data_IF_127619014445
#
_entry.id   IF_127619014445
#
_cell.length_a   1.000
_cell.length_b   1.000
_cell.length_c   1.000
_cell.angle_alpha   90.00
_cell.angle_beta   90.00
_cell.angle_gamma   90.00
#
_symmetry.space_group_name_H-M   'P 1'
#
loop_
_entity.id
_entity.type
_entity.pdbx_description
1 polymer ?
#
# COMPACT_ATOMS: atom_id res chain seq x y z
N UNK A 1 -29.50 48.47 -59.87
CA UNK A 1 -30.19 47.30 -58.47
C UNK A 1 -29.06 46.37 -58.29
N UNK A 2 -28.39 46.80 -57.00
CA UNK A 2 -27.46 45.44 -56.89
C UNK A 2 -28.10 45.07 -55.24
N UNK A 3 -28.28 43.51 -55.59
CA UNK A 3 -28.55 42.59 -54.76
C UNK A 3 -27.56 42.12 -53.94
N UNK A 4 -27.45 42.83 -52.33
CA UNK A 4 -26.65 41.93 -50.80
C UNK A 4 -27.05 40.31 -50.85
N UNK A 5 -27.17 39.68 -50.57
CA UNK A 5 -26.73 38.62 -50.24
C UNK A 5 -25.95 38.51 -48.98
N UNK A 6 -26.97 37.72 -48.15
CA UNK A 6 -26.68 37.80 -46.80
C UNK A 6 -26.40 36.48 -46.44
N UNK A 7 -24.97 36.28 -46.00
CA UNK A 7 -24.79 34.54 -45.89
C UNK A 7 -24.64 34.57 -44.23
N UNK A 8 -26.00 33.51 -43.99
CA UNK A 8 -25.83 33.17 -42.30
C UNK A 8 -25.02 32.01 -41.98
N UNK A 9 -24.06 32.44 -41.26
CA UNK A 9 -22.93 31.74 -40.88
C UNK A 9 -23.76 30.73 -39.34
N UNK A 10 -24.18 29.76 -39.52
CA UNK A 10 -24.59 29.00 -38.37
C UNK A 10 -23.49 28.27 -37.67
N UNK A 11 -23.10 28.47 -36.26
CA UNK A 11 -22.37 28.47 -35.47
C UNK A 11 -22.54 26.94 -34.49
N UNK A 12 -22.69 25.95 -34.95
CA UNK A 12 -22.56 24.82 -34.36
C UNK A 12 -22.03 24.81 -32.84
N UNK A 13 -22.75 24.94 -31.75
CA UNK A 13 -21.76 24.57 -30.56
C UNK A 13 -21.66 23.27 -30.30
N UNK A 14 -20.53 22.75 -30.30
CA UNK A 14 -20.09 21.19 -29.67
C UNK A 14 -20.00 21.10 -28.24
N UNK A 15 -20.83 20.95 -27.46
CA UNK A 15 -21.11 20.52 -25.99
C UNK A 15 -19.78 19.82 -26.50
N UNK A 16 -18.62 19.79 -25.60
CA UNK A 16 -18.04 18.85 -25.37
C UNK A 16 -17.95 18.01 -23.64
N UNK A 17 -19.05 17.15 -23.52
CA UNK A 17 -19.42 15.96 -22.75
C UNK A 17 -17.81 16.45 -21.93
N UNK A 18 -17.81 16.48 -20.67
CA UNK A 18 -16.80 16.59 -19.58
C UNK A 18 -17.28 15.24 -19.34
N UNK A 19 -16.69 14.46 -19.14
CA UNK A 19 -16.70 12.81 -18.63
C UNK A 19 -16.53 13.16 -16.94
N UNK A 20 -17.13 14.26 -16.18
CA UNK A 20 -17.54 14.27 -14.75
C UNK A 20 -17.87 12.80 -14.41
N UNK A 21 -16.79 12.34 -13.42
CA UNK A 21 -17.04 11.11 -12.70
C UNK A 21 -18.90 11.23 -11.68
N UNK A 22 -19.11 10.17 -12.51
CA UNK A 22 -20.53 10.06 -12.02
C UNK A 22 -20.93 10.19 -10.65
N UNK A 23 -21.32 10.82 -10.22
CA UNK A 23 -21.77 10.97 -8.55
C UNK A 23 -22.86 9.83 -8.63
N UNK A 24 -22.78 8.90 -7.26
CA UNK A 24 -23.63 8.02 -7.31
C UNK A 24 -25.16 8.59 -7.05
N UNK A 25 -25.76 7.56 -7.40
CA UNK A 25 -27.68 8.10 -8.04
C UNK A 25 -28.43 7.71 -6.82
N UNK A 26 -29.39 8.39 -6.25
CA UNK A 26 -30.07 8.70 -5.62
C UNK A 26 -30.48 6.85 -5.26
N UNK A 27 -30.53 6.56 -3.69
CA UNK A 27 -30.85 5.16 -3.40
C UNK A 27 -29.78 4.03 -3.53
N UNK A 28 -28.63 4.35 -4.23
CA UNK A 28 -27.44 3.30 -4.23
C UNK A 28 -26.94 3.41 -2.77
N UNK A 29 -26.06 2.34 -2.51
CA UNK A 29 -25.21 2.28 -1.06
C UNK A 29 -24.03 2.68 -1.89
N UNK A 30 -23.77 3.96 -0.88
CA UNK A 30 -22.16 4.22 -1.30
C UNK A 30 -21.31 4.11 -0.54
N UNK A 31 -20.44 3.86 -1.59
CA UNK A 31 -18.92 3.01 -0.86
C UNK A 31 -17.78 3.93 -1.29
N UNK A 32 -17.61 4.55 -0.43
CA UNK A 32 -16.08 5.24 -0.07
C UNK A 32 -14.56 4.26 0.45
N UNK A 33 -14.18 4.63 -1.06
CA UNK A 33 -12.57 3.94 -1.00
C UNK A 33 -11.49 5.07 -0.41
N UNK A 34 -10.85 4.76 0.67
CA UNK A 34 -9.43 5.89 0.62
C UNK A 34 -8.47 5.24 0.96
N UNK A 35 -7.45 5.71 0.39
CA UNK A 35 -6.12 5.38 0.08
C UNK A 35 -4.78 6.62 -0.15
N UNK A 36 -3.65 6.05 0.17
CA UNK A 36 -2.61 7.00 0.07
C UNK A 36 -1.80 7.38 -1.12
N UNK A 37 -2.08 6.54 -1.84
CA UNK A 37 -0.92 6.36 -2.83
C UNK A 37 -1.88 6.95 -4.53
N UNK A 38 -0.98 7.26 -5.83
CA UNK A 38 -1.74 7.41 -6.93
C UNK A 38 -2.99 6.40 -7.55
N UNK A 39 -3.41 6.66 -8.62
CA UNK A 39 -4.35 5.93 -9.24
C UNK A 39 -3.88 4.83 -9.89
N UNK A 40 -2.83 5.90 -10.91
CA UNK A 40 -2.23 5.33 -12.36
C UNK A 40 -0.78 4.52 -12.31
N UNK A 41 -0.36 4.91 -11.31
CA UNK A 41 1.39 3.81 -10.98
C UNK A 41 2.16 3.18 -10.18
N UNK A 42 0.75 2.75 -9.14
CA UNK A 42 1.06 2.59 -7.93
C UNK A 42 -0.34 1.30 -8.13
N UNK A 43 0.49 -0.07 -7.57
CA UNK A 43 -0.63 -1.23 -7.46
C UNK A 43 -2.06 -1.04 -6.85
N UNK A 44 -2.06 -0.57 -5.51
CA UNK A 44 -3.03 -0.04 -4.98
C UNK A 44 -4.23 0.80 -5.57
N UNK A 45 -3.40 1.59 -6.00
CA UNK A 45 -4.34 2.51 -6.81
C UNK A 45 -4.80 2.15 -8.02
N UNK A 46 -3.85 1.49 -8.90
CA UNK A 46 -4.65 0.76 -10.02
C UNK A 46 -5.85 -0.24 -9.79
N UNK A 47 -5.56 -1.42 -8.96
CA UNK A 47 -6.41 -1.91 -8.34
C UNK A 47 -7.87 -1.25 -7.57
N UNK A 48 -7.77 0.02 -6.69
CA UNK A 48 -9.25 0.64 -6.25
C UNK A 48 -9.59 1.49 -7.65
N UNK A 49 -8.96 1.49 -8.33
CA UNK A 49 -9.75 2.66 -9.69
C UNK A 49 -10.22 0.95 -10.51
N UNK A 50 -9.74 -0.10 -10.65
CA UNK A 50 -10.91 -1.28 -11.37
C UNK A 50 -11.71 -1.78 -10.61
N UNK A 51 -11.55 -1.71 -9.38
CA UNK A 51 -12.39 -2.56 -8.58
C UNK A 51 -13.60 -0.99 -8.23
N UNK A 52 -13.59 0.04 -8.25
CA UNK A 52 -14.31 1.22 -8.87
C UNK A 52 -15.27 1.04 -9.93
N UNK A 53 -14.51 0.79 -10.94
CA UNK A 53 -15.04 0.96 -12.32
C UNK A 53 -16.20 -0.68 -12.14
N UNK A 54 -15.56 -1.35 -12.06
CA UNK A 54 -16.40 -2.93 -11.67
C UNK A 54 -17.60 -2.98 -11.08
N UNK A 55 -17.76 -2.26 -9.68
CA UNK A 55 -18.56 -1.63 -9.07
C UNK A 55 -19.89 -1.29 -9.68
N UNK A 56 -19.03 0.02 -9.99
CA UNK A 56 -20.11 0.90 -10.51
C UNK A 56 -20.49 0.64 -11.91
N UNK A 57 -20.06 -0.47 -12.96
CA UNK A 57 -20.51 -1.02 -13.94
C UNK A 57 -21.04 -2.18 -13.72
N UNK A 58 -20.96 -3.21 -12.91
CA UNK A 58 -21.94 -4.73 -12.63
C UNK A 58 -22.74 -4.78 -11.35
N UNK A 59 -23.05 -3.64 -10.62
CA UNK A 59 -23.85 -3.18 -9.54
C UNK A 59 -24.44 -1.78 -9.78
N UNK A 60 -24.60 -1.34 -10.57
CA UNK A 60 -25.30 -0.31 -11.25
C UNK A 60 -27.18 -0.32 -10.33
N UNK A 61 -27.32 1.09 -9.80
CA UNK A 61 -28.60 0.63 -9.17
C UNK A 61 -29.10 0.08 -7.88
N UNK A 62 -27.60 -0.37 -7.45
CA UNK A 62 -27.80 -1.29 -6.36
C UNK A 62 -26.43 -0.60 -5.38
N UNK A 63 -25.42 -0.43 -6.23
CA UNK A 63 -24.12 -0.36 -5.11
C UNK A 63 -23.31 0.94 -5.86
N UNK A 64 -22.57 2.21 -5.78
CA UNK A 64 -21.85 2.75 -6.31
C UNK A 64 -20.60 2.80 -5.58
N UNK A 65 -19.40 2.61 -5.82
CA UNK A 65 -17.98 3.17 -4.89
C UNK A 65 -17.55 4.47 -5.54
N UNK A 66 -17.14 5.40 -4.87
CA UNK A 66 -15.95 6.72 -5.00
C UNK A 66 -14.99 6.48 -4.73
N UNK A 67 -13.90 6.77 -5.03
CA UNK A 67 -12.19 6.17 -5.09
C UNK A 67 -11.73 7.63 -4.25
N UNK A 68 -11.23 7.85 -3.08
CA UNK A 68 -9.93 9.17 -2.84
C UNK A 68 -8.89 8.49 -2.18
N UNK A 69 -8.03 8.72 -3.75
CA UNK A 69 -6.54 8.94 -4.08
C UNK A 69 -6.00 9.74 -2.60
N UNK A 70 -4.64 9.52 -2.78
CA UNK A 70 -3.09 10.39 -2.46
C UNK A 70 -3.90 11.07 -1.03
N UNK A 71 -4.82 10.38 0.17
CA UNK A 71 -5.40 10.76 1.07
C UNK A 71 -5.88 11.93 1.34
N UNK A 72 -6.71 12.24 0.12
CA UNK A 72 -7.51 13.39 0.02
C UNK A 72 -9.03 13.14 0.77
N UNK A 73 -9.40 11.85 1.55
CA UNK A 73 -10.52 11.77 2.15
C UNK A 73 -9.55 11.25 4.02
N UNK A 74 -9.00 10.41 3.63
CA UNK A 74 -8.33 10.10 5.15
C UNK A 74 -6.83 9.51 4.51
N UNK A 75 -5.85 9.71 5.39
CA UNK A 75 -4.84 8.85 5.71
C UNK A 75 -4.31 7.72 6.39
N UNK A 76 -3.62 6.87 6.24
CA UNK A 76 -3.75 5.55 6.63
C UNK A 76 -3.23 5.20 8.05
N UNK A 77 -3.08 6.78 9.22
CA UNK A 77 -3.05 6.42 10.46
C UNK A 77 -4.73 7.00 10.93
N UNK A 78 -5.41 7.43 10.41
CA UNK A 78 -7.19 7.88 10.53
C UNK A 78 -8.09 7.25 9.99
N UNK A 79 -8.11 6.49 8.83
CA UNK A 79 -8.35 5.53 7.97
C UNK A 79 -9.37 4.62 9.01
N UNK A 80 -8.55 3.74 9.81
CA UNK A 80 -9.44 2.81 10.45
C UNK A 80 -10.47 3.54 11.63
N UNK A 81 -9.98 4.47 12.07
CA UNK A 81 -10.76 5.05 13.08
C UNK A 81 -12.22 5.75 12.21
N UNK A 82 -11.89 6.59 11.37
CA UNK A 82 -13.41 7.21 10.34
C UNK A 82 -14.16 6.01 9.91
N UNK A 83 -13.60 4.68 9.69
CA UNK A 83 -14.36 3.72 8.86
C UNK A 83 -15.27 3.02 10.30
N UNK A 84 -14.75 2.79 11.49
CA UNK A 84 -15.68 2.39 12.54
C UNK A 84 -16.41 3.42 12.94
N UNK A 85 -16.39 4.55 12.76
CA UNK A 85 -17.35 5.92 13.00
C UNK A 85 -18.54 5.83 11.47
N UNK A 86 -18.37 4.92 10.72
CA UNK A 86 -19.14 5.11 9.23
C UNK A 86 -18.88 5.98 7.84
N UNK A 87 -17.83 6.97 8.10
CA UNK A 87 -17.58 7.61 7.37
C UNK A 87 -16.85 7.00 6.24
N UNK A 88 -16.03 6.25 6.00
CA UNK A 88 -15.46 5.36 4.93
C UNK A 88 -16.06 3.99 5.09
N UNK A 89 -15.86 3.53 4.14
CA UNK A 89 -16.40 1.76 3.74
C UNK A 89 -15.17 1.11 3.61
N UNK A 90 -14.27 1.08 2.77
CA UNK A 90 -13.13 0.57 2.48
C UNK A 90 -12.26 1.20 2.54
N UNK A 91 -11.10 0.34 3.12
CA UNK A 91 -9.70 1.40 2.89
C UNK A 91 -9.10 0.69 2.85
N UNK A 92 -7.15 0.45 2.21
CA UNK A 92 -6.37 -0.64 1.75
C UNK A 92 -5.12 0.20 2.84
N UNK A 93 -4.87 0.37 3.58
CA UNK A 93 -3.74 0.64 4.79
C UNK A 93 -2.57 -0.56 4.56
N UNK A 94 -1.45 -0.06 4.56
CA UNK A 94 -0.46 -1.12 4.69
C UNK A 94 -0.89 -2.23 6.08
N UNK A 95 0.20 -3.27 6.37
CA UNK A 95 -0.49 -4.34 6.75
C UNK A 95 0.61 -3.86 8.51
N UNK A 96 1.35 -2.90 8.41
CA UNK A 96 1.72 -2.43 9.67
C UNK A 96 0.87 -0.76 9.78
N UNK A 97 -0.33 -0.59 9.47
CA UNK A 97 -0.77 0.04 10.27
C UNK A 97 -1.91 -0.50 11.06
N UNK A 98 -2.07 -1.85 11.16
CA UNK A 98 -3.12 -2.27 11.88
C UNK A 98 -2.85 -2.61 13.27
N UNK A 99 -1.48 -2.40 13.64
CA UNK A 99 -0.66 -2.86 15.23
C UNK A 99 -1.79 -2.39 16.34
N UNK A 100 -2.13 -1.02 16.18
CA UNK A 100 -3.78 -1.08 17.45
C UNK A 100 -4.76 -1.84 17.62
N UNK A 101 -5.20 -2.73 16.23
CA UNK A 101 -6.06 -3.89 15.91
C UNK A 101 -5.53 -4.91 16.53
N UNK A 102 -4.66 -5.45 15.75
CA UNK A 102 -3.96 -6.77 15.89
C UNK A 102 -2.26 -6.29 15.53
N UNK A 103 -1.84 -7.90 16.58
CA UNK A 103 -0.35 -7.58 16.52
C UNK A 103 0.10 -8.40 15.64
N UNK A 104 -0.78 -9.21 15.33
CA UNK A 104 -0.68 -10.13 14.16
C UNK A 104 0.52 -10.16 12.97
N UNK A 105 -0.40 -9.28 12.37
CA UNK A 105 0.59 -8.52 10.85
C UNK A 105 1.60 -7.84 11.15
N UNK A 106 2.39 -7.93 12.25
CA UNK A 106 3.80 -7.32 12.46
C UNK A 106 4.55 -8.80 12.32
N UNK A 107 4.43 -10.09 11.91
CA UNK A 107 4.81 -10.93 10.86
C UNK A 107 5.44 -10.65 9.85
N UNK A 108 4.81 -9.50 9.16
CA UNK A 108 5.26 -9.38 7.94
C UNK A 108 5.95 -7.81 7.42
N UNK A 109 6.25 -7.14 9.09
CA UNK A 109 6.89 -6.45 9.41
C UNK A 109 8.26 -6.84 10.08
N UNK A 110 8.90 -7.93 10.34
CA UNK A 110 9.96 -8.62 10.77
C UNK A 110 10.76 -8.85 9.32
N UNK A 111 12.10 -8.05 9.93
CA UNK A 111 13.08 -7.98 9.01
C UNK A 111 13.96 -9.26 7.92
N UNK A 112 13.55 -9.25 6.44
CA UNK A 112 14.14 -10.82 5.58
C UNK A 112 13.45 -11.85 6.17
N UNK A 113 12.18 -11.89 6.60
CA UNK A 113 11.01 -12.59 7.02
C UNK A 113 10.68 -13.50 5.81
N UNK A 114 10.05 -13.06 4.55
CA UNK A 114 10.16 -13.47 3.51
C UNK A 114 10.97 -13.33 2.22
N UNK A 115 11.39 -14.41 1.24
CA UNK A 115 12.92 -13.99 0.57
C UNK A 115 11.90 -13.47 -0.64
N UNK A 116 10.94 -13.37 -0.79
CA UNK A 116 10.35 -12.65 -2.28
C UNK A 116 8.65 -12.57 -2.10
N UNK A 117 8.06 -11.71 -3.19
CA UNK A 117 6.51 -11.67 -2.84
C UNK A 117 5.61 -12.89 -3.27
N UNK A 118 6.44 -14.43 -4.10
CA UNK A 118 5.96 -15.70 -3.56
C UNK A 118 5.85 -16.30 -2.77
N UNK A 119 7.01 -15.90 -2.05
CA UNK A 119 6.30 -16.47 -0.37
C UNK A 119 5.55 -15.84 0.43
N UNK A 120 5.59 -14.51 0.17
CA UNK A 120 4.04 -13.57 0.69
C UNK A 120 2.92 -14.40 0.21
N UNK A 121 2.81 -14.30 -0.68
CA UNK A 121 1.60 -14.69 -1.72
C UNK A 121 1.33 -16.24 -1.28
N UNK A 122 2.00 -17.31 -0.90
CA UNK A 122 1.76 -18.47 -0.65
C UNK A 122 1.39 -18.58 0.67
N UNK A 123 1.83 -17.86 2.15
CA UNK A 123 1.82 -17.12 3.35
C UNK A 123 0.63 -16.89 2.89
N UNK A 124 0.17 -16.21 2.86
CA UNK A 124 -1.10 -14.72 2.62
C UNK A 124 -2.52 -16.24 2.12
N UNK A 125 -2.15 -17.06 1.65
CA UNK A 125 -2.77 -17.89 0.88
C UNK A 125 -3.25 -19.12 1.56
N UNK A 126 -2.29 -19.13 2.97
CA UNK A 126 -2.30 -20.43 4.00
C UNK A 126 -3.07 -20.47 4.72
N UNK A 127 -3.86 -21.11 5.77
CA UNK A 127 -4.66 -21.16 6.18
C UNK A 127 -4.40 -20.18 7.24
N UNK A 128 -3.34 -19.72 8.13
CA UNK A 128 -2.99 -18.76 8.75
C UNK A 128 -3.16 -17.17 8.22
N UNK A 129 -2.48 -17.34 6.69
CA UNK A 129 -2.67 -16.06 6.35
C UNK A 129 -4.03 -15.89 6.22
N UNK A 130 -4.88 -16.80 5.62
CA UNK A 130 -6.67 -15.88 5.52
C UNK A 130 -7.33 -16.28 7.30
N UNK A 131 -6.85 -16.83 8.10
CA UNK A 131 -7.02 -16.46 9.54
C UNK A 131 -6.94 -15.17 10.25
N UNK A 132 -5.69 -14.44 9.77
CA UNK A 132 -5.56 -13.12 10.04
C UNK A 132 -6.29 -12.33 9.62
N UNK A 133 -7.01 -12.17 8.84
CA UNK A 133 -8.05 -11.49 7.96
C UNK A 133 -9.42 -11.32 9.31
N UNK A 134 -9.16 -12.19 9.80
CA UNK A 134 -10.78 -12.16 11.01
C UNK A 134 -10.26 -11.54 12.10
N UNK A 135 -8.81 -11.08 12.56
CA UNK A 135 -8.10 -11.34 13.55
C UNK A 135 -8.72 -10.15 14.27
N UNK A 136 -9.15 -8.90 13.92
CA UNK A 136 -10.05 -7.80 14.17
C UNK A 136 -11.30 -7.77 14.89
N UNK A 137 -12.30 -8.57 14.12
CA UNK A 137 -13.77 -8.68 13.92
C UNK A 137 -13.69 -8.39 15.55
N UNK A 138 -13.54 -8.52 16.70
CA UNK A 138 -13.82 -8.07 18.06
C UNK A 138 -13.55 -7.00 18.10
N UNK A 139 -12.82 -6.10 16.98
CA UNK A 139 -12.53 -4.60 17.69
C UNK A 139 -13.63 -3.44 16.05
N UNK A 140 -14.54 -4.44 15.73
CA UNK A 140 -15.10 -4.17 14.16
C UNK A 140 -14.96 -3.93 13.02
N UNK A 141 -13.60 -4.48 12.47
CA UNK A 141 -12.71 -4.26 11.70
C UNK A 141 -12.57 -5.93 10.82
N UNK A 142 -12.61 -6.20 9.43
CA UNK A 142 -13.25 -7.25 8.90
C UNK A 142 -12.02 -6.59 7.58
N UNK A 143 -10.58 -7.66 7.77
CA UNK A 143 -10.02 -8.32 6.39
C UNK A 143 -10.42 -9.03 5.38
N UNK A 144 -10.99 -8.24 3.95
CA UNK A 144 -11.56 -8.98 3.01
C UNK A 144 -10.01 -9.77 1.78
N UNK A 145 -9.18 -8.61 1.46
CA UNK A 145 -8.36 -9.19 0.25
C UNK A 145 -7.23 -8.50 0.82
N UNK A 146 -5.89 -9.36 0.79
CA UNK A 146 -4.41 -8.49 0.47
C UNK A 146 -4.40 -8.48 -0.73
N UNK A 147 -3.83 -7.24 -1.13
CA UNK A 147 -3.36 -6.82 -2.30
C UNK A 147 -1.85 -6.18 -2.17
N UNK A 148 -0.88 -6.79 -3.06
CA UNK A 148 0.37 -6.83 -3.25
C UNK A 148 1.09 -5.67 -3.31
N UNK A 149 2.24 -5.14 -2.90
CA UNK A 149 3.03 -3.79 -3.68
C UNK A 149 4.14 -4.63 -3.56
N UNK A 150 5.35 -4.53 -2.54
CA UNK A 150 6.98 -5.51 -3.59
C UNK A 150 7.93 -5.65 -2.33
N UNK A 151 8.55 -5.32 -2.40
CA UNK A 151 9.73 -5.60 -1.24
C UNK A 151 10.58 -4.10 -0.87
N UNK A 152 10.61 -3.94 0.03
CA UNK A 152 11.27 -2.72 0.43
C UNK A 152 12.16 -2.60 0.21
N UNK A 153 12.99 -1.29 -0.27
CA UNK A 153 14.07 -0.80 -0.61
C UNK A 153 14.75 0.36 0.54
N UNK A 154 15.79 0.64 1.19
CA UNK A 154 16.50 1.73 2.06
C UNK A 154 16.72 3.11 0.87
N UNK A 155 16.46 4.32 1.39
CA UNK A 155 17.42 5.26 0.68
C UNK A 155 17.63 6.59 2.10
N UNK A 156 19.08 7.38 1.83
CA UNK A 156 19.47 8.39 2.93
C UNK A 156 19.65 8.85 1.77
N UNK A 157 20.25 10.45 2.51
CA UNK A 157 20.89 11.75 1.87
C UNK A 157 22.29 11.19 1.84
N UNK A 158 22.29 10.45 2.14
CA UNK A 158 24.04 9.71 1.77
C UNK A 158 23.42 7.89 1.34
N UNK A 159 25.20 7.18 0.51
CA UNK A 159 24.96 6.07 0.13
C UNK A 159 24.86 5.03 1.72
N UNK A 160 24.25 4.13 1.42
CA UNK A 160 23.48 3.00 2.62
C UNK A 160 24.45 1.88 1.79
N UNK A 161 25.09 1.39 2.49
CA UNK A 161 25.89 -0.03 1.56
C UNK A 161 25.83 -1.29 2.70
N UNK A 162 26.81 -0.55 3.96
CA UNK A 162 26.86 -1.86 5.10
C UNK A 162 25.89 -1.10 6.17
N UNK A 163 25.16 -2.10 7.08
CA UNK A 163 24.25 -1.40 8.22
C UNK A 163 24.58 -0.38 9.01
N UNK A 164 26.12 -0.11 9.33
CA UNK A 164 26.68 0.95 10.01
C UNK A 164 26.81 2.01 9.07
N UNK A 165 26.56 2.52 8.29
CA UNK A 165 26.03 3.78 7.51
C UNK A 165 24.69 4.05 8.10
N UNK A 166 23.90 3.65 8.70
CA UNK A 166 22.14 3.87 9.24
C UNK A 166 22.75 4.47 10.11
N UNK A 167 23.93 4.62 11.26
CA UNK A 167 24.32 4.58 12.72
C UNK A 167 24.07 6.35 12.25
N UNK A 168 23.16 7.02 13.37
CA UNK A 168 22.82 8.46 13.80
C UNK A 168 22.23 9.03 12.76
N UNK A 169 21.55 8.35 11.86
CA UNK A 169 20.65 9.24 10.48
C UNK A 169 19.17 8.67 11.21
N UNK A 170 18.49 9.82 11.00
CA UNK A 170 16.82 9.47 11.10
C UNK A 170 16.08 8.78 10.43
N UNK A 171 15.83 7.77 10.77
CA UNK A 171 14.27 7.45 9.41
C UNK A 171 12.99 7.05 9.64
N UNK A 172 12.61 7.89 8.44
CA UNK A 172 10.77 7.48 8.40
C UNK A 172 10.30 6.31 8.30
N UNK A 173 9.54 5.70 9.49
CA UNK A 173 9.12 4.60 9.15
C UNK A 173 7.65 4.92 9.25
N UNK A 174 6.59 3.65 9.01
CA UNK A 174 5.27 3.73 9.46
C UNK A 174 5.11 3.29 10.70
N UNK A 175 3.65 3.48 11.45
CA UNK A 175 3.18 3.11 12.73
C UNK A 175 3.29 1.72 12.99
N UNK A 176 4.57 0.98 13.32
CA UNK A 176 4.80 -0.21 13.91
C UNK A 176 5.85 0.08 14.51
N UNK A 177 5.61 -0.84 15.66
CA UNK A 177 6.96 -0.59 16.86
C UNK A 177 7.88 -1.64 16.08
N UNK A 178 7.89 -2.71 14.70
CA UNK A 178 9.08 -3.82 14.72
C UNK A 178 9.81 -2.49 13.88
N UNK A 179 9.26 -1.88 12.94
CA UNK A 179 9.80 -0.80 12.60
C UNK A 179 11.00 -0.34 12.81
N UNK A 180 10.19 0.68 13.94
CA UNK A 180 11.36 0.95 15.01
C UNK A 180 12.17 0.65 15.39
N UNK A 181 11.99 -1.06 15.73
CA UNK A 181 13.40 -1.71 16.30
C UNK A 181 14.16 -1.90 15.16
N UNK A 182 13.97 -1.98 13.78
CA UNK A 182 14.31 -2.47 12.50
C UNK A 182 15.67 -1.50 12.31
N UNK A 183 14.78 -0.25 12.74
CA UNK A 183 16.19 0.91 12.47
C UNK A 183 17.06 1.51 13.76
N UNK A 184 15.98 0.91 14.71
CA UNK A 184 17.60 1.06 16.09
C UNK A 184 18.40 -0.34 16.23
N UNK A 185 17.96 -1.33 15.32
CA UNK A 185 19.12 -2.17 15.23
C UNK A 185 20.43 -2.29 14.41
N UNK A 186 20.42 -1.02 13.82
CA UNK A 186 21.45 -0.17 12.68
C UNK A 186 21.91 0.44 13.09
N UNK A 187 21.49 1.05 14.35
CA UNK A 187 21.98 2.54 14.75
C UNK A 187 21.47 3.60 14.38
N UNK A 188 20.02 3.72 13.80
CA UNK A 188 19.32 4.20 13.06
C UNK A 188 18.47 5.08 13.96
N UNK A 189 17.65 6.51 13.98
CA UNK A 189 16.88 6.85 15.04
C UNK A 189 15.66 7.11 14.04
N UNK A 190 14.90 6.04 14.16
CA UNK A 190 13.17 5.70 13.60
C UNK A 190 12.30 7.34 14.03
N UNK A 191 11.82 7.83 13.22
CA UNK A 191 10.42 8.81 13.20
C UNK A 191 8.92 8.20 12.80
N UNK A 192 8.25 8.04 13.55
CA UNK A 192 6.59 7.40 12.90
C UNK A 192 6.12 9.07 12.55
N UNK A 193 5.43 8.60 11.19
CA UNK A 193 4.97 10.07 10.10
C UNK A 193 4.34 9.34 9.33
N UNK A 194 3.34 10.17 8.50
CA UNK A 194 2.19 9.85 7.50
C UNK A 194 2.85 9.67 6.21
N UNK A 195 2.77 8.76 5.51
CA UNK A 195 2.74 8.95 4.39
C UNK A 195 2.77 9.80 3.38
N UNK A 196 1.90 11.27 3.74
CA UNK A 196 1.88 12.06 2.69
C UNK A 196 2.71 13.17 3.81
N UNK A 197 3.34 12.74 4.16
CA UNK A 197 4.33 14.25 4.82
C UNK A 197 5.79 14.02 4.58
N UNK A 198 5.79 12.75 4.01
CA UNK A 198 7.70 12.08 3.92
C UNK A 198 8.00 13.00 3.13
N UNK A 199 7.64 12.99 1.83
CA UNK A 199 8.72 13.95 0.88
C UNK A 199 9.35 15.18 1.42
N UNK A 200 8.23 15.74 1.65
CA UNK A 200 8.38 17.30 2.84
C UNK A 200 9.43 17.09 4.08
N UNK A 201 9.01 16.36 4.52
CA UNK A 201 10.16 15.65 5.74
C UNK A 201 11.54 15.13 5.29
N UNK A 202 11.58 14.58 4.09
CA UNK A 202 13.04 14.22 3.22
C UNK A 202 13.69 15.67 2.88
N UNK A 203 12.99 16.05 1.92
CA UNK A 203 13.12 17.97 1.08
C UNK A 203 13.79 18.38 2.50
N UNK A 204 13.52 18.83 3.33
CA UNK A 204 13.68 19.84 4.47
C UNK A 204 14.50 19.11 5.15
N UNK A 205 15.36 17.87 5.54
CA UNK A 205 16.19 17.64 6.30
C UNK A 205 15.47 16.72 7.75
N UNK A 206 14.49 16.67 8.11
CA UNK A 206 13.69 16.21 9.20
C UNK A 206 13.83 14.93 9.41
N UNK A 207 13.77 14.38 8.30
CA UNK A 207 14.24 12.98 8.42
C UNK A 207 15.54 12.53 7.31
N UNK A 208 16.36 11.72 7.16
CA UNK A 208 17.73 11.54 6.46
C UNK A 208 17.41 10.80 5.42
N UNK A 209 16.40 9.76 5.79
CA UNK A 209 16.24 8.75 5.01
C UNK A 209 14.59 8.09 4.96
N UNK A 210 14.19 6.85 4.28
CA UNK A 210 12.99 6.17 4.79
C UNK A 210 13.38 4.40 3.92
N UNK A 211 12.14 3.93 3.91
CA UNK A 211 12.27 2.39 3.52
C UNK A 211 10.98 2.01 2.70
N UNK A 212 11.00 2.25 1.51
CA UNK A 212 9.87 1.43 0.76
C UNK A 212 9.89 0.69 -0.66
N UNK A 213 9.04 0.27 -1.35
CA UNK A 213 8.84 -0.51 -2.02
C UNK A 213 9.42 0.77 -3.61
N UNK A 214 9.74 0.43 -4.69
CA UNK A 214 10.01 0.98 -5.82
C UNK A 214 8.86 2.15 -6.06
N UNK A 215 7.35 1.06 -6.55
CA UNK A 215 6.28 1.95 -6.70
C UNK A 215 5.58 3.13 -5.73
N UNK A 216 6.31 2.88 -4.19
CA UNK A 216 6.23 4.11 -3.34
C UNK A 216 7.12 5.41 -3.84
N UNK A 217 8.57 4.80 -3.99
CA UNK A 217 9.64 5.58 -3.98
C UNK A 217 9.11 6.37 -5.40
N UNK A 218 9.05 6.00 -6.58
CA UNK A 218 8.81 6.21 -7.74
C UNK A 218 7.83 7.21 -7.95
N UNK A 219 6.24 6.90 -7.38
CA UNK A 219 4.66 7.49 -7.46
C UNK A 219 4.83 8.98 -6.24
N UNK A 220 6.09 8.88 -5.34
CA UNK A 220 5.95 9.80 -4.48
C UNK A 220 7.21 10.65 -4.46
N UNK A 221 7.86 10.64 -5.53
CA UNK A 221 9.78 11.34 -5.98
C UNK A 221 10.28 11.15 -4.92
N UNK A 222 10.62 10.19 -4.16
CA UNK A 222 11.54 9.95 -2.85
C UNK A 222 13.05 9.92 -3.20
N UNK A 223 12.84 9.29 -4.66
CA UNK A 223 14.72 9.38 -5.20
C UNK A 223 14.77 10.58 -5.51
N UNK A 224 14.19 11.79 -5.84
CA UNK A 224 14.62 13.39 -6.22
C UNK A 224 15.28 13.99 -5.07
N UNK A 225 14.79 13.49 -3.77
CA UNK A 225 15.27 13.85 -2.13
C UNK A 225 15.88 12.90 -1.53
N UNK A 226 16.87 12.19 -2.42
CA UNK A 226 18.01 10.96 -1.52
C UNK A 226 19.15 11.28 -2.35
N UNK A 227 20.38 10.56 -1.99
CA UNK A 227 21.21 10.38 -2.92
C UNK A 227 21.20 9.44 -3.88
N UNK A 228 20.73 7.81 -3.16
CA UNK A 228 20.05 6.72 -3.80
C UNK A 228 19.37 6.01 -3.25
N UNK A 229 19.11 4.82 -3.75
CA UNK A 229 18.02 3.79 -2.93
C UNK A 229 18.90 2.70 -2.96
N UNK A 230 19.66 2.03 -1.84
CA UNK A 230 20.00 0.94 -2.10
C UNK A 230 19.22 -0.42 -1.68
N UNK A 231 19.49 -1.27 -2.90
CA UNK A 231 17.91 -2.82 -3.06
C UNK A 231 18.47 -3.65 -2.04
N UNK A 232 18.02 -3.08 -0.76
CA UNK A 232 18.31 -4.41 0.60
C UNK A 232 17.20 -4.84 0.25
N UNK A 233 16.20 -5.43 0.16
CA UNK A 233 14.71 -6.31 0.13
C UNK A 233 14.61 -6.82 1.46
N UNK A 234 14.86 -6.32 2.75
CA UNK A 234 14.43 -6.17 3.80
C UNK A 234 13.50 -6.32 4.28
N UNK A 235 12.35 -6.03 3.75
CA UNK A 235 11.20 -6.36 4.37
C UNK A 235 9.76 -6.21 2.80
N UNK A 236 8.59 -6.06 3.76
CA UNK A 236 7.76 -6.16 2.07
C UNK A 236 6.73 -4.86 2.63
N UNK A 237 5.84 -4.39 1.61
CA UNK A 237 5.00 -3.49 1.77
C UNK A 237 3.37 -4.60 1.32
N UNK A 238 2.77 -4.93 1.95
CA UNK A 238 1.59 -5.46 1.48
C UNK A 238 0.46 -4.63 1.83
N UNK A 239 -1.07 -4.83 1.60
CA UNK A 239 -2.20 -3.66 1.76
C UNK A 239 -3.34 -5.15 2.45
N UNK A 240 -3.89 -4.68 3.34
CA UNK A 240 -5.53 -5.34 3.68
C UNK A 240 -6.46 -4.93 3.12
N UNK A 241 -7.33 -4.89 2.15
CA UNK A 241 -8.70 -4.31 2.07
C UNK A 241 -9.65 -4.31 3.12
N UNK A 242 -9.43 -3.42 4.06
CA UNK A 242 -10.65 -3.74 4.95
C UNK A 242 -12.17 -3.02 5.11
N UNK A 243 -12.71 -3.17 5.87
CA UNK A 243 -14.14 -2.75 5.83
C UNK A 243 -14.78 -2.98 7.42
N UNK A 244 -15.91 -2.02 8.01
CA UNK A 244 -16.56 -2.60 9.66
C UNK A 244 -17.14 -4.05 9.00
N UNK A 245 -17.05 -4.25 10.09
CA UNK A 245 -17.74 -5.18 10.33
C UNK A 245 -19.53 -4.96 10.36
N UNK A 246 -19.72 -3.97 11.04
CA UNK A 246 -21.20 -3.73 11.18
C UNK A 246 -22.02 -2.93 9.32
N UNK A 247 -20.70 -2.40 8.72
CA UNK A 247 -21.34 -1.85 7.24
C UNK A 247 -21.64 -3.41 6.73
N UNK A 248 -20.32 -4.22 6.58
CA UNK A 248 -20.81 -5.52 6.07
C UNK A 248 -21.57 -6.72 6.33
N UNK A 249 -22.22 -6.39 7.58
CA UNK A 249 -23.28 -7.16 8.17
C UNK A 249 -24.77 -6.71 8.16
N UNK A 250 -24.41 -5.34 7.44
CA UNK A 250 -25.62 -4.46 6.64
C UNK A 250 -25.84 -4.81 5.36
N UNK A 251 -25.58 -4.88 4.61
CA UNK A 251 -25.63 -5.46 3.00
C UNK A 251 -26.44 -6.90 3.80
N UNK A 252 -27.22 -7.06 2.29
CA UNK A 252 -28.13 -8.13 1.74
C UNK A 252 -27.01 -9.09 1.75
N UNK A 253 -27.51 -9.89 1.51
CA UNK A 253 -26.87 -11.16 1.72
C UNK A 253 -26.42 -11.21 0.15
N UNK A 254 -27.18 -11.48 -0.78
CA UNK A 254 -26.85 -11.26 -2.56
C UNK A 254 -25.79 -10.01 -2.90
N UNK A 255 -25.90 -8.81 -1.83
CA UNK A 255 -25.22 -7.99 -2.76
C UNK A 255 -23.95 -7.40 -1.98
N UNK A 256 -23.99 -8.64 -0.53
CA UNK A 256 -22.29 -8.79 -0.25
C UNK A 256 -21.80 -9.82 -0.86
N UNK A 257 -22.42 -10.80 -1.36
CA UNK A 257 -21.70 -11.95 -1.90
C UNK A 257 -21.53 -11.22 -3.50
N UNK A 258 -22.05 -10.22 -4.42
CA UNK A 258 -21.89 -9.92 -5.67
C UNK A 258 -20.44 -8.68 -5.70
N UNK A 259 -20.54 -8.40 -4.67
CA UNK A 259 -19.59 -7.06 -3.97
C UNK A 259 -18.02 -8.14 -3.80
N UNK A 260 -18.31 -9.09 -3.02
CA UNK A 260 -17.06 -9.61 -2.61
C UNK A 260 -16.68 -10.73 -3.77
N UNK A 261 -17.26 -11.39 -4.23
CA UNK A 261 -16.89 -11.88 -5.73
C UNK A 261 -16.20 -10.86 -6.52
N UNK A 262 -16.62 -9.24 -6.72
CA UNK A 262 -15.94 -8.59 -7.76
C UNK A 262 -14.60 -8.24 -7.43
N UNK A 263 -14.64 -8.38 -5.71
CA UNK A 263 -13.15 -7.70 -5.03
C UNK A 263 -12.38 -8.58 -5.42
N UNK A 264 -12.87 -10.27 -5.06
CA UNK A 264 -11.84 -11.28 -5.11
C UNK A 264 -11.32 -11.42 -6.65
N UNK A 265 -11.78 -10.90 -7.69
CA UNK A 265 -11.34 -11.14 -9.26
C UNK A 265 -10.72 -10.12 -9.44
N UNK A 266 -10.67 -8.66 -8.61
CA UNK A 266 -10.17 -7.61 -9.16
C UNK A 266 -8.51 -8.25 -8.49
N UNK A 267 -8.89 -8.46 -6.97
CA UNK A 267 -7.63 -8.76 -6.32
C UNK A 267 -6.76 -9.60 -6.60
N UNK A 268 -7.49 -11.27 -7.78
CA UNK A 268 -5.97 -11.92 -8.00
C UNK A 268 -5.78 -11.76 -9.21
N UNK A 269 -6.41 -10.64 -10.29
CA UNK A 269 -6.07 -9.96 -11.24
C UNK A 269 -4.86 -9.01 -10.80
N UNK A 270 -5.17 -8.00 -9.77
CA UNK A 270 -3.89 -7.19 -10.04
C UNK A 270 -2.97 -7.78 -8.67
N UNK A 271 -2.93 -8.54 -8.08
CA UNK A 271 -1.77 -9.12 -7.85
C UNK A 271 -0.30 -9.71 -8.71
N UNK A 272 -1.18 -10.65 -9.29
CA UNK A 272 -0.39 -11.27 -10.76
C UNK A 272 0.17 -9.78 -10.95
N UNK A 273 -0.31 -9.02 -10.99
CA UNK A 273 0.69 -7.59 -11.88
C UNK A 273 1.32 -6.80 -11.01
N UNK A 274 1.38 -6.61 -9.71
CA UNK A 274 1.73 -6.03 -8.57
C UNK A 274 3.10 -5.66 -8.93
N UNK A 275 4.09 -7.04 -9.14
CA UNK A 275 5.15 -7.33 -9.46
C UNK A 275 6.34 -6.74 -10.24
N UNK A 276 5.18 -6.61 -12.07
CA UNK A 276 5.50 -5.98 -13.05
C UNK A 276 5.55 -4.25 -13.21
N UNK A 277 4.91 -4.01 -12.16
CA UNK A 277 4.53 -2.27 -11.63
C UNK A 277 5.29 -1.96 -10.64
N UNK A 278 6.11 -2.89 -10.22
CA UNK A 278 7.31 -2.37 -9.68
C UNK A 278 8.69 -2.54 -9.82
N UNK A 279 8.82 -3.26 -11.30
CA UNK A 279 10.12 -3.27 -12.08
C UNK A 279 9.72 -2.31 -12.93
N UNK A 280 8.62 -1.89 -13.28
CA UNK A 280 8.48 -0.44 -13.97
C UNK A 280 8.56 0.65 -13.29
N UNK A 281 8.38 1.00 -12.21
CA UNK A 281 8.93 1.83 -11.07
C UNK A 281 10.29 2.09 -10.89
N UNK A 282 10.98 0.89 -10.82
CA UNK A 282 12.43 0.68 -10.70
C UNK A 282 13.37 1.27 -11.79
N UNK A 283 12.79 0.94 -13.12
CA UNK A 283 13.12 1.43 -14.31
C UNK A 283 13.31 2.68 -14.76
N UNK A 284 11.56 3.66 -14.11
CA UNK A 284 11.61 4.58 -14.59
C UNK A 284 12.33 6.19 -13.01
N UNK A 285 12.92 5.16 -12.08
CA UNK A 285 13.71 5.94 -11.36
C UNK A 285 15.29 6.16 -11.83
N UNK A 286 15.51 4.84 -12.52
CA UNK A 286 16.75 5.11 -13.23
C UNK A 286 16.91 5.72 -14.22
N UNK A 287 16.07 5.99 -15.31
CA UNK A 287 15.49 6.20 -16.38
C UNK A 287 15.60 8.00 -16.18
N UNK A 288 14.84 8.16 -14.77
CA UNK A 288 15.04 10.13 -14.68
C UNK A 288 16.38 10.11 -13.81
N UNK A 289 17.61 9.36 -13.59
CA UNK A 289 18.61 9.83 -13.11
C UNK A 289 18.66 9.26 -11.65
N UNK A 290 17.74 8.88 -10.99
CA UNK A 290 18.13 8.24 -10.03
C UNK A 290 19.06 6.81 -9.39
N UNK A 291 19.81 6.75 -8.73
CA UNK A 291 21.08 6.36 -8.28
C UNK A 291 20.14 4.97 -7.88
N UNK A 292 20.78 3.66 -7.81
CA UNK A 292 19.94 2.15 -7.27
C UNK A 292 21.88 1.74 -7.30
N UNK A 293 21.86 1.12 -6.06
CA UNK A 293 22.90 0.32 -5.59
C UNK A 293 22.32 -1.28 -5.28
N UNK A 294 23.20 -1.87 -5.57
CA UNK A 294 23.21 -3.67 -5.70
C UNK A 294 23.88 -3.63 -4.41
N UNK A 295 23.68 -4.66 -3.72
CA UNK A 295 24.64 -5.50 -2.34
C UNK A 295 25.07 -6.59 -2.98
N UNK A 296 26.64 -6.82 -2.60
CA UNK A 296 27.08 -7.88 -2.50
C UNK A 296 26.36 -8.95 -1.69
N UNK A 297 26.62 -10.42 -1.69
CA UNK A 297 25.86 -11.09 -0.45
C UNK A 297 26.16 -10.92 0.29
N UNK A 298 27.87 -10.63 0.64
CA UNK A 298 28.38 -10.44 2.18
C UNK A 298 27.74 -9.28 2.92
N UNK A 299 27.37 -8.05 2.36
CA UNK A 299 26.78 -6.90 2.43
C UNK A 299 25.45 -7.11 3.06
N UNK A 300 24.94 -7.36 1.95
CA UNK A 300 23.12 -7.87 2.59
C UNK A 300 23.01 -9.27 3.16
N UNK A 301 24.35 -10.22 3.78
CA UNK A 301 24.47 -10.81 4.98
C UNK A 301 25.07 -9.86 6.54
N UNK A 302 25.56 -8.79 6.01
CA UNK A 302 25.36 -7.93 7.35
C UNK A 302 24.21 -7.25 7.79
N UNK A 303 23.37 -6.88 6.60
CA UNK A 303 21.88 -6.62 7.42
C UNK A 303 20.80 -7.33 7.66
N UNK A 304 21.50 -8.44 7.31
CA UNK A 304 20.39 -9.41 7.75
C UNK A 304 20.81 -9.70 9.33
N UNK A 305 22.26 -10.05 9.07
CA UNK A 305 22.74 -10.16 11.03
C UNK A 305 22.21 -8.80 11.64
N UNK A 306 22.48 -8.24 11.18
CA UNK A 306 22.29 -6.65 12.13
C UNK A 306 20.57 -6.98 12.90
N UNK A 307 19.66 -7.09 11.70
CA UNK A 307 18.14 -6.45 12.02
C UNK A 307 17.54 -8.25 12.67
N UNK A 308 18.62 -9.02 12.36
CA UNK A 308 17.65 -10.57 12.64
C UNK A 308 17.20 -10.60 14.30
N UNK A 309 18.19 -10.18 15.13
CA UNK A 309 17.47 -9.96 16.16
C UNK A 309 16.53 -9.29 16.79
N UNK A 310 15.93 -8.37 16.19
CA UNK A 310 14.48 -8.00 15.67
C UNK A 310 13.22 -9.12 16.27
N UNK A 311 13.74 -10.12 15.58
CA UNK A 311 12.34 -11.35 15.80
C UNK A 311 12.07 -11.75 17.16
N UNK A 312 13.31 -11.87 17.73
CA UNK A 312 12.72 -11.98 19.27
C UNK A 312 12.71 -11.32 20.21
N UNK A 313 12.11 -9.90 19.83
CA UNK A 313 11.64 -9.36 20.55
C UNK A 313 9.82 -9.20 20.07
N UNK A 314 9.60 -9.32 18.87
CA UNK A 314 8.02 -9.52 18.59
C UNK A 314 8.09 -10.77 18.92
N UNK A 315 8.28 -11.95 18.63
CA UNK A 315 7.78 -14.20 18.28
C UNK A 315 6.65 -13.79 18.95
N UNK A 316 6.80 -13.25 20.58
CA UNK A 316 5.22 -13.58 21.43
C UNK A 316 4.35 -12.59 20.80
N UNK A 317 4.33 -12.08 20.36
CA UNK A 317 3.38 -11.02 20.02
C UNK A 317 2.54 -11.59 18.31
N UNK A 318 3.47 -11.70 17.83
CA UNK A 318 3.48 -12.34 16.42
C UNK A 318 2.93 -13.86 16.60
N UNK A 319 3.10 -14.61 17.32
CA UNK A 319 2.96 -16.10 17.60
C UNK A 319 4.28 -16.70 16.92
N UNK A 320 5.19 -18.00 17.35
CA UNK A 320 6.17 -18.76 17.16
C UNK A 320 5.78 -19.51 15.60
N UNK A 321 4.65 -20.41 16.23
CA UNK A 321 3.85 -21.01 15.12
C UNK A 321 3.56 -20.07 13.92
N UNK A 322 3.34 -19.10 14.05
CA UNK A 322 3.39 -18.34 12.55
C UNK A 322 4.57 -17.72 11.96
N UNK A 323 5.61 -17.49 12.44
CA UNK A 323 7.07 -17.33 12.54
C UNK A 323 7.59 -18.58 11.53
N UNK A 324 7.17 -19.71 12.47
CA UNK A 324 7.24 -21.18 11.76
C UNK A 324 6.72 -21.75 10.83
N UNK A 325 5.77 -21.34 10.65
CA UNK A 325 4.32 -21.68 9.32
C UNK A 325 5.26 -20.49 8.30
N UNK A 326 5.36 -19.26 8.45
CA UNK A 326 6.20 -18.38 7.47
C UNK A 326 7.56 -18.77 7.13
N UNK A 327 8.57 -19.15 7.54
CA UNK A 327 9.91 -19.95 7.62
C UNK A 327 10.00 -20.95 6.70
N UNK A 328 8.82 -22.50 6.95
CA UNK A 328 8.59 -23.77 6.33
C UNK A 328 8.16 -22.48 5.17
N UNK A 329 7.17 -22.04 4.57
CA UNK A 329 7.28 -21.76 3.34
C UNK A 329 7.99 -20.90 2.70
N UNK A 330 8.98 -20.04 3.21
CA UNK A 330 10.11 -19.68 2.61
C UNK A 330 11.25 -21.08 1.82
N UNK A 331 11.25 -22.14 2.73
CA UNK A 331 12.01 -22.74 2.05
C UNK A 331 11.92 -23.48 0.77
N UNK A 332 10.20 -23.24 0.43
CA UNK A 332 9.92 -23.92 -1.26
C UNK A 332 10.56 -22.73 -2.43
N UNK A 333 11.07 -21.69 -1.57
CA UNK A 333 11.42 -20.60 -2.78
C UNK A 333 12.86 -20.39 -2.19
#
# INVERSE_FOLDING_TARGET
>A
MKLLATAATAMALTVTATAGMAACDDGEIVVKFAHVTNTDKHPKGIAASLLEQRVNDEMQGVMCMEVYPNSTLYNDDKVLEAMLQGDVQLAAPSLSKFEKFTKQFRLFDLPFMFKNIDAVDAFQASADGQAMKDSMQRRGLQGLAFWHNGMKQMSANKPLVDPSDADGLKFRVQSSDVLVAQMEAIGGSPQKMAFSEVYGALQQGVVDGQENTWSNIYGKKFFEVQDGITETNHGIIDYLVVTSVDWLDSLDSEVRDQFTTILAEVTEQRNKEAFAVNEEAKASITNAGGIIRDLTPEQRQAWVDAMKPVWDQFAGDVGQDKIDAAQAINAGF
#
